data_IF_535485231401
#
_entry.id   IF_535485231401
#
_cell.length_a   1.000
_cell.length_b   1.000
_cell.length_c   1.000
_cell.angle_alpha   90.00
_cell.angle_beta   90.00
_cell.angle_gamma   90.00
#
_symmetry.space_group_name_H-M   'P 1'
#
loop_
_entity.id
_entity.type
_entity.pdbx_description
1 polymer ?
#
# COMPACT_ATOMS: atom_id res chain seq x y z
N UNK A 1 -10.49 -15.37 6.06
CA UNK A 1 -9.42 -14.64 5.30
C UNK A 1 -7.75 -15.13 5.31
N UNK A 2 -7.74 -15.65 3.60
CA UNK A 2 -6.24 -15.91 3.67
C UNK A 2 -5.53 -15.21 3.70
N UNK A 3 -5.18 -15.17 4.75
CA UNK A 3 -3.28 -13.76 4.61
C UNK A 3 -2.22 -14.37 3.00
N UNK A 4 -2.29 -13.06 2.26
CA UNK A 4 -1.61 -13.49 0.76
C UNK A 4 0.22 -12.84 1.69
N UNK A 5 0.85 -14.65 1.74
CA UNK A 5 2.17 -14.84 2.23
C UNK A 5 2.75 -13.55 0.55
N UNK A 6 3.53 -12.46 1.36
CA UNK A 6 4.61 -11.82 0.26
C UNK A 6 5.76 -11.92 1.14
N UNK A 7 6.81 -12.22 0.17
CA UNK A 7 7.99 -12.21 0.26
C UNK A 7 8.99 -10.75 -0.14
N UNK A 8 7.90 -9.81 0.25
CA UNK A 8 8.19 -8.36 -0.12
C UNK A 8 7.69 -7.36 1.35
N UNK A 9 8.79 -6.32 1.10
CA UNK A 9 7.91 -5.96 2.76
C UNK A 9 8.49 -4.25 2.00
N UNK A 10 7.51 -3.35 1.88
CA UNK A 10 8.04 -1.98 2.14
C UNK A 10 7.85 -1.43 3.53
N UNK A 11 9.06 -0.80 3.48
CA UNK A 11 9.47 0.59 4.46
C UNK A 11 8.97 2.08 4.28
N UNK A 12 8.51 1.97 4.89
CA UNK A 12 7.99 4.00 4.39
C UNK A 12 8.85 4.43 5.44
N UNK A 13 9.34 5.60 5.05
CA UNK A 13 10.30 6.71 6.49
C UNK A 13 9.34 7.89 6.33
N UNK A 14 9.45 8.80 7.45
CA UNK A 14 9.18 9.97 7.82
C UNK A 14 11.20 10.61 7.28
N UNK A 15 10.85 11.57 6.26
CA UNK A 15 12.32 12.23 5.96
C UNK A 15 12.66 12.74 7.12
N UNK A 16 13.43 12.13 7.86
CA UNK A 16 14.51 12.39 8.78
C UNK A 16 16.14 12.20 8.00
N UNK A 17 16.92 12.93 7.37
CA UNK A 17 18.10 12.90 7.64
C UNK A 17 19.08 11.65 8.07
N UNK A 18 19.37 10.62 7.71
CA UNK A 18 20.00 9.82 8.19
C UNK A 18 19.04 8.66 8.50
N UNK A 19 17.74 8.06 8.41
CA UNK A 19 16.73 7.10 8.73
C UNK A 19 16.93 6.51 7.55
N UNK A 20 17.57 6.60 6.27
CA UNK A 20 17.74 5.97 5.34
C UNK A 20 18.94 5.03 5.18
N UNK A 21 20.13 5.66 5.14
CA UNK A 21 21.52 5.00 5.70
C UNK A 21 21.08 4.28 6.82
N UNK A 22 20.50 4.77 7.90
CA UNK A 22 20.63 3.70 9.10
C UNK A 22 19.76 2.49 9.06
N UNK A 23 18.50 2.28 8.23
CA UNK A 23 17.88 1.36 7.57
C UNK A 23 18.97 0.49 6.78
N UNK A 24 19.79 1.04 5.86
CA UNK A 24 20.38 0.75 4.93
C UNK A 24 21.57 -0.50 5.96
N UNK A 25 22.37 0.67 6.46
CA UNK A 25 23.58 -0.41 7.16
C UNK A 25 22.83 -1.24 7.72
N UNK A 26 21.56 -1.72 8.68
CA UNK A 26 20.84 -2.21 9.46
C UNK A 26 20.31 -3.36 8.24
N UNK A 27 20.27 -3.23 7.29
CA UNK A 27 19.90 -4.52 6.33
C UNK A 27 21.00 -5.12 5.65
N UNK A 28 22.25 -4.20 5.86
CA UNK A 28 23.42 -4.90 5.23
C UNK A 28 24.07 -6.28 6.03
N UNK A 29 23.99 -5.55 7.51
CA UNK A 29 24.41 -6.23 8.68
C UNK A 29 23.20 -7.36 9.22
N UNK A 30 22.17 -7.64 8.76
CA UNK A 30 21.47 -8.72 8.56
C UNK A 30 21.68 -9.27 7.34
N UNK A 31 22.52 -8.99 6.53
CA UNK A 31 22.98 -9.93 5.29
C UNK A 31 22.09 -9.64 4.00
N UNK A 32 21.26 -8.59 4.23
CA UNK A 32 20.56 -8.42 2.99
C UNK A 32 21.75 -7.43 1.77
N UNK A 33 21.40 -7.72 0.68
CA UNK A 33 22.55 -7.17 -0.91
C UNK A 33 22.03 -5.84 -1.24
N UNK A 34 22.33 -5.01 -1.43
CA UNK A 34 21.58 -4.10 -2.53
C UNK A 34 21.83 -4.42 -3.81
N UNK A 35 20.00 -4.03 -4.58
CA UNK A 35 20.04 -4.12 -5.79
C UNK A 35 20.74 -3.38 -6.51
N UNK A 36 21.38 -3.29 -7.78
CA UNK A 36 21.63 -2.29 -8.43
C UNK A 36 21.43 -1.64 -9.61
N UNK A 37 21.44 -0.70 -9.94
CA UNK A 37 20.86 0.40 -11.05
C UNK A 37 20.05 0.94 -10.37
N UNK A 38 18.41 1.08 -11.46
CA UNK A 38 17.68 1.46 -10.85
C UNK A 38 16.64 0.93 -9.77
N UNK A 39 17.04 0.02 -9.41
CA UNK A 39 16.33 -0.90 -7.95
C UNK A 39 17.18 -0.63 -7.07
N UNK A 40 18.45 -0.05 -7.03
CA UNK A 40 18.71 0.37 -5.73
C UNK A 40 18.02 0.63 -4.31
N UNK A 41 16.57 1.07 -3.98
CA UNK A 41 16.39 0.89 -3.12
C UNK A 41 15.76 -0.67 -2.59
N UNK A 42 15.75 -1.08 -3.56
CA UNK A 42 15.63 -2.75 -3.11
C UNK A 42 16.62 -3.49 -2.58
N UNK A 43 16.91 -4.20 -1.08
CA UNK A 43 17.62 -4.75 -0.91
C UNK A 43 16.94 -6.60 -0.72
N UNK A 44 17.56 -7.47 -0.85
CA UNK A 44 17.34 -9.04 -1.36
C UNK A 44 17.82 -9.62 -0.25
N UNK A 45 17.65 -11.14 0.47
CA UNK A 45 18.41 -12.14 1.00
C UNK A 45 18.02 -13.15 0.82
N UNK A 46 18.83 -14.19 0.56
CA UNK A 46 18.31 -15.48 0.03
C UNK A 46 18.06 -16.11 1.35
N UNK A 47 16.93 -17.10 1.37
CA UNK A 47 16.73 -18.04 2.95
C UNK A 47 16.46 -19.45 1.82
N UNK A 48 16.27 -20.12 3.07
CA UNK A 48 15.79 -21.51 2.91
C UNK A 48 14.17 -21.81 2.46
N UNK A 49 13.66 -20.38 2.93
CA UNK A 49 12.44 -20.87 2.08
C UNK A 49 11.86 -19.59 1.19
N UNK A 50 13.27 -18.68 0.39
CA UNK A 50 13.03 -18.39 -0.88
C UNK A 50 13.70 -16.84 -0.56
N UNK A 51 13.57 -15.67 -1.27
CA UNK A 51 14.31 -14.55 -1.73
C UNK A 51 13.03 -13.67 -0.50
N UNK A 52 13.67 -12.97 0.16
CA UNK A 52 13.08 -11.73 0.82
C UNK A 52 13.68 -10.69 0.66
N UNK A 53 12.51 -9.91 0.28
CA UNK A 53 12.96 -8.71 -0.32
C UNK A 53 12.20 -7.51 0.61
N UNK A 54 13.58 -6.25 0.72
CA UNK A 54 13.13 -4.97 1.38
C UNK A 54 12.96 -3.90 0.90
N UNK A 55 11.49 -3.39 0.42
CA UNK A 55 11.91 -1.99 -0.43
C UNK A 55 11.69 -0.77 0.40
N UNK A 56 12.97 0.21 0.38
CA UNK A 56 13.01 1.68 0.88
C UNK A 56 12.05 2.48 0.16
N UNK A 57 11.26 3.42 0.94
CA UNK A 57 10.12 4.07 0.00
C UNK A 57 10.21 5.50 1.22
N UNK A 58 10.27 6.33 0.17
CA UNK A 58 9.96 7.94 0.98
C UNK A 58 9.32 8.71 0.19
N UNK A 59 8.85 9.51 0.91
CA UNK A 59 7.45 10.64 0.55
C UNK A 59 8.14 10.93 -1.06
N UNK A 60 7.50 11.11 -2.43
CA UNK A 60 8.01 12.18 -3.24
C UNK A 60 8.50 13.07 -2.90
N UNK A 61 7.62 14.08 -2.49
CA UNK A 61 7.93 15.67 -2.18
C UNK A 61 9.21 16.03 -1.21
N UNK A 62 9.80 15.20 -0.99
CA UNK A 62 10.76 14.95 0.19
C UNK A 62 12.26 14.20 -0.34
N UNK A 63 12.32 13.58 -1.26
CA UNK A 63 12.95 12.75 -1.84
C UNK A 63 14.60 12.80 -2.34
N UNK A 64 14.40 14.49 -2.25
CA UNK A 64 15.59 14.55 -2.62
C UNK A 64 16.87 14.88 -2.01
N UNK A 65 18.24 13.95 -2.11
CA UNK A 65 19.08 13.54 -1.79
C UNK A 65 19.12 12.18 -0.34
N UNK A 66 17.84 11.79 -0.46
CA UNK A 66 18.06 10.78 0.25
C UNK A 66 17.74 9.42 -0.42
N UNK A 67 19.01 9.25 -1.69
CA UNK A 67 19.11 7.76 -1.91
C UNK A 67 19.69 6.61 -0.65
N UNK A 68 19.33 5.80 -1.17
CA UNK A 68 18.51 4.54 -2.14
C UNK A 68 17.52 4.48 -1.63
N UNK A 69 16.43 5.18 -1.18
CA UNK A 69 15.12 5.23 -1.26
C UNK A 69 13.67 5.44 -2.04
N UNK A 70 13.20 4.85 -2.80
CA UNK A 70 12.15 4.64 -3.85
C UNK A 70 11.42 6.24 -3.44
N UNK A 71 11.36 7.32 -4.50
CA UNK A 71 10.20 8.11 -3.65
C UNK A 71 8.72 7.53 -4.96
N UNK A 72 7.44 7.75 -3.25
CA UNK A 72 6.81 7.02 -3.88
C UNK A 72 5.77 8.41 -3.25
N UNK A 73 4.98 8.86 -4.15
CA UNK A 73 3.54 10.15 -3.37
C UNK A 73 2.73 9.49 -2.66
N UNK A 74 2.39 10.01 -1.47
CA UNK A 74 1.45 9.91 -0.75
C UNK A 74 1.96 9.10 0.74
N UNK A 75 3.51 8.69 0.54
CA UNK A 75 3.92 8.25 1.83
C UNK A 75 3.60 8.52 2.97
N UNK A 76 4.21 10.36 3.28
CA UNK A 76 3.79 11.44 4.32
C UNK A 76 2.38 11.20 4.94
N UNK A 77 1.53 11.14 3.93
CA UNK A 77 -0.10 10.99 4.57
C UNK A 77 -0.22 9.72 4.51
N UNK A 78 0.14 8.82 4.25
CA UNK A 78 -0.53 7.39 4.79
C UNK A 78 0.41 6.97 6.17
N UNK A 79 1.71 7.85 6.40
CA UNK A 79 2.28 7.39 7.90
C UNK A 79 1.35 8.87 9.04
N UNK A 80 0.66 9.73 8.48
CA UNK A 80 0.05 10.90 9.27
C UNK A 80 -1.05 10.11 10.41
N UNK A 81 -1.55 8.42 10.10
CA UNK A 81 -2.53 7.89 10.33
C UNK A 81 -2.12 6.35 10.66
N UNK A 82 -0.87 5.84 11.57
CA UNK A 82 -0.76 4.48 11.80
C UNK A 82 -1.31 4.01 13.56
N UNK A 83 -0.90 2.56 13.37
CA UNK A 83 -1.07 2.05 14.67
C UNK A 83 0.02 0.91 14.15
N UNK A 84 0.22 0.95 15.94
CA UNK A 84 1.55 -0.60 16.46
C UNK A 84 0.89 -1.57 16.24
N UNK A 85 1.41 -2.36 16.15
CA UNK A 85 1.16 -4.06 15.81
C UNK A 85 2.28 -4.93 15.76
N UNK A 86 1.69 -5.70 17.27
CA UNK A 86 2.57 -6.49 17.84
C UNK A 86 2.79 -8.01 17.09
N UNK A 87 3.91 -8.40 16.31
CA UNK A 87 3.79 -9.30 15.17
C UNK A 87 4.77 -10.45 16.50
N UNK A 88 4.46 -11.79 16.31
CA UNK A 88 4.92 -13.15 17.06
C UNK A 88 5.43 -13.58 15.93
N UNK A 89 6.56 -13.79 16.03
CA UNK A 89 7.19 -14.52 14.61
C UNK A 89 8.03 -15.86 15.47
N UNK A 90 7.38 -16.97 14.74
CA UNK A 90 8.10 -18.60 15.17
C UNK A 90 9.12 -18.40 15.16
N UNK A 91 9.95 -18.73 16.61
CA UNK A 91 11.59 -18.96 16.59
C UNK A 91 12.80 -17.61 16.40
N UNK A 92 11.59 -16.46 16.24
CA UNK A 92 12.31 -15.43 16.75
C UNK A 92 11.84 -14.18 17.57
N UNK A 93 10.30 -14.13 18.28
CA UNK A 93 9.93 -13.72 19.17
C UNK A 93 9.12 -12.85 18.93
N UNK A 94 8.90 -12.16 19.68
CA UNK A 94 8.20 -10.46 19.18
C UNK A 94 8.68 -9.67 18.88
N UNK A 95 7.55 -8.66 18.16
CA UNK A 95 8.40 -7.26 17.89
C UNK A 95 7.27 -6.19 17.54
N UNK A 96 7.41 -5.07 17.61
CA UNK A 96 6.56 -4.25 17.24
C UNK A 96 6.94 -3.60 15.92
N UNK A 97 5.87 -3.61 15.30
CA UNK A 97 5.79 -2.51 13.70
C UNK A 97 4.74 -1.82 13.73
N UNK A 98 5.25 -0.38 13.28
CA UNK A 98 4.17 0.91 12.74
C UNK A 98 3.29 0.68 11.48
N UNK A 99 2.45 0.36 11.46
CA UNK A 99 1.50 0.46 10.10
C UNK A 99 0.88 1.50 9.53
N UNK A 100 0.19 1.50 8.23
CA UNK A 100 -0.42 2.49 8.20
C UNK A 100 -1.42 2.09 8.79
N UNK A 101 -2.85 2.83 9.22
CA UNK A 101 -4.31 2.64 9.40
C UNK A 101 -4.71 2.35 8.33
N UNK A 102 -5.93 1.49 8.27
CA UNK A 102 -6.55 0.84 6.74
C UNK A 102 -7.01 2.07 5.94
N UNK A 103 -7.25 2.98 6.47
CA UNK A 103 -7.35 4.61 5.52
C UNK A 103 -5.94 5.19 4.69
N UNK A 104 -5.19 4.55 5.48
CA UNK A 104 -3.64 5.59 4.78
C UNK A 104 -3.23 3.81 3.97
N UNK A 105 -3.42 2.65 4.54
CA UNK A 105 -3.15 1.70 3.31
C UNK A 105 -4.11 1.88 1.97
N UNK A 106 -5.41 2.17 1.98
CA UNK A 106 -6.26 2.67 0.79
C UNK A 106 -5.78 3.71 0.37
N UNK A 107 -5.75 4.65 0.65
CA UNK A 107 -4.78 5.95 0.08
C UNK A 107 -3.68 5.61 -0.57
N UNK A 108 -2.33 5.04 -0.09
CA UNK A 108 -1.50 4.42 -0.76
C UNK A 108 -2.03 3.57 -2.13
N UNK A 109 -2.85 2.45 -2.02
CA UNK A 109 -3.05 1.46 -2.84
C UNK A 109 -3.75 2.63 -4.07
N UNK A 110 -5.07 3.20 -3.70
CA UNK A 110 -5.27 4.18 -5.06
C UNK A 110 -4.48 4.84 -5.51
N UNK A 111 -3.26 5.80 -5.02
CA UNK A 111 -2.74 6.17 -5.74
C UNK A 111 -1.61 5.27 -6.41
N UNK A 112 -0.97 3.76 -6.04
CA UNK A 112 -0.27 3.07 -6.89
C UNK A 112 -1.58 2.56 -8.28
N UNK A 113 -2.83 2.76 -8.08
CA UNK A 113 -3.18 2.60 -9.70
C UNK A 113 -3.35 3.91 -10.66
N UNK A 114 -2.35 4.19 -10.57
CA UNK A 114 -2.14 5.69 -11.54
C UNK A 114 -1.42 5.01 -13.20
N UNK A 115 -0.89 3.52 -12.98
CA UNK A 115 -0.63 2.66 -14.12
C UNK A 115 -1.46 2.28 -15.25
N UNK A 116 -2.78 2.79 -14.52
CA UNK A 116 -4.13 2.15 -14.51
C UNK A 116 -3.93 0.65 -15.67
N UNK A 117 -4.91 0.30 -16.85
CA UNK A 117 -5.08 -0.54 -16.96
C UNK A 117 -3.98 -1.79 -17.67
N UNK A 118 -2.92 -0.89 -17.82
CA UNK A 118 -1.51 -1.67 -19.02
C UNK A 118 -0.67 -1.72 -17.96
N UNK A 119 -0.73 -1.88 -16.90
CA UNK A 119 0.22 -2.49 -15.08
C UNK A 119 0.27 -3.38 -15.29
N UNK A 120 1.25 -3.98 -15.25
CA UNK A 120 1.52 -5.69 -14.97
C UNK A 120 0.92 -5.50 -13.51
N UNK A 121 0.90 -5.40 -12.66
CA UNK A 121 0.51 -5.56 -11.26
C UNK A 121 -0.88 -4.62 -11.37
N UNK A 122 -1.95 -3.93 -12.19
CA UNK A 122 -3.07 -3.37 -12.08
C UNK A 122 -3.95 -4.25 -11.54
N UNK A 123 -4.17 -5.75 -11.88
CA UNK A 123 -5.42 -6.62 -11.30
C UNK A 123 -4.60 -7.11 -10.01
N UNK A 124 -3.35 -6.83 -9.26
CA UNK A 124 -3.61 -6.71 -8.03
C UNK A 124 -3.73 -5.59 -7.29
N UNK A 125 -3.78 -4.69 -7.59
CA UNK A 125 -3.78 -3.14 -7.04
C UNK A 125 -5.15 -3.22 -6.90
N UNK A 126 -5.85 -3.15 -8.17
CA UNK A 126 -7.35 -3.27 -8.09
C UNK A 126 -7.97 -3.83 -7.36
N UNK A 127 -7.94 -5.36 -7.02
CA UNK A 127 -8.22 -5.83 -5.93
C UNK A 127 -7.85 -5.96 -4.85
N UNK A 128 -6.61 -5.25 -4.22
CA UNK A 128 -6.59 -4.89 -3.02
C UNK A 128 -7.16 -3.66 -2.71
N UNK A 129 -7.28 -2.89 -3.56
CA UNK A 129 -8.02 -1.83 -3.20
C UNK A 129 -9.57 -1.93 -3.01
N UNK A 130 -10.07 -2.67 -3.61
CA UNK A 130 -11.58 -3.24 -3.46
C UNK A 130 -11.40 -3.84 -2.12
N UNK A 131 -10.51 -4.70 -1.84
CA UNK A 131 -11.14 -5.64 -0.24
C UNK A 131 -10.83 -4.08 0.87
N UNK A 132 -9.60 -3.34 0.89
CA UNK A 132 -9.84 -2.07 1.44
C UNK A 132 -10.69 -1.37 2.02
N UNK A 133 -11.15 -0.90 0.23
CA UNK A 133 -12.65 -0.14 0.62
C UNK A 133 -13.38 -0.78 1.18
N UNK A 134 -14.03 -1.94 0.66
CA UNK A 134 -14.91 -2.94 2.00
C UNK A 134 -14.70 -2.40 2.99
N UNK A 135 -13.28 -2.83 3.30
CA UNK A 135 -13.50 -2.73 5.15
C UNK A 135 -13.81 -1.72 5.68
N UNK A 136 -13.11 -0.50 4.95
CA UNK A 136 -13.63 1.08 4.78
C UNK A 136 -15.64 1.33 5.50
N UNK A 137 -15.55 0.93 4.21
CA UNK A 137 -17.08 0.93 4.50
C UNK A 137 -18.09 0.58 5.54
N UNK A 138 -17.71 -0.82 5.63
CA UNK A 138 -18.07 -2.04 6.49
C UNK A 138 -17.99 -1.34 8.16
N UNK A 139 -17.67 -0.40 8.46
CA UNK A 139 -16.99 -0.08 9.78
C UNK A 139 -17.37 1.96 9.77
N UNK A 140 -18.16 1.99 10.13
CA UNK A 140 -18.43 3.46 10.60
C UNK A 140 -17.09 4.58 11.36
N UNK A 141 -16.07 3.92 12.09
CA UNK A 141 -14.68 4.44 12.28
C UNK A 141 -13.96 4.70 11.52
N UNK A 142 -13.58 3.59 10.33
CA UNK A 142 -13.07 3.73 9.52
C UNK A 142 -13.20 4.80 8.61
N UNK A 143 -14.57 5.02 8.11
CA UNK A 143 -14.99 5.72 7.45
C UNK A 143 -15.12 6.82 8.10
N UNK A 144 -15.32 7.19 9.29
CA UNK A 144 -14.82 8.56 9.24
C UNK A 144 -13.81 9.43 9.46
N UNK A 145 -12.44 8.14 9.48
CA UNK A 145 -11.43 8.07 9.40
C UNK A 145 -11.06 8.77 8.11
N UNK A 146 -11.85 7.98 7.09
CA UNK A 146 -11.50 8.52 5.90
C UNK A 146 -12.33 9.80 5.22
N UNK A 147 -13.16 10.21 6.06
CA UNK A 147 -13.69 11.16 5.79
C UNK A 147 -13.37 12.15 6.04
N UNK A 148 -12.66 12.09 6.96
CA UNK A 148 -11.70 13.01 7.66
C UNK A 148 -10.51 13.67 6.94
N UNK A 149 -9.62 13.12 6.02
CA UNK A 149 -8.67 13.39 5.35
C UNK A 149 -8.80 14.24 4.39
N UNK A 150 -7.59 15.04 4.42
CA UNK A 150 -7.66 16.33 3.50
C UNK A 150 -6.50 16.47 2.88
N UNK A 151 -5.85 16.96 1.38
CA UNK A 151 -5.03 16.72 0.97
C UNK A 151 -4.64 16.45 -0.69
N UNK A 152 -3.27 17.24 -0.86
CA UNK A 152 -3.30 16.83 -2.14
C UNK A 152 -3.25 15.20 -3.03
N UNK A 153 -3.12 14.50 -2.17
CA UNK A 153 -3.36 12.84 -1.96
C UNK A 153 -4.12 12.27 -2.52
N UNK A 154 -5.04 12.67 -1.04
CA UNK A 154 -6.73 12.93 -1.06
C UNK A 154 -7.32 12.44 -2.08
N UNK A 155 -6.88 14.51 -3.14
CA UNK A 155 -7.62 14.56 -4.42
C UNK A 155 -6.96 13.57 -5.35
N UNK A 156 -6.01 13.01 -5.12
CA UNK A 156 -5.34 12.54 -6.68
C UNK A 156 -5.70 11.07 -6.45
N UNK A 157 -5.87 10.53 -5.21
CA UNK A 157 -6.32 9.11 -4.78
C UNK A 157 -7.69 8.93 -5.47
N UNK A 158 -8.52 10.25 -5.31
CA UNK A 158 -10.06 9.92 -5.79
C UNK A 158 -10.02 10.43 -7.29
N UNK A 159 -9.21 11.40 -7.73
CA UNK A 159 -9.19 11.62 -9.58
C UNK A 159 -8.69 10.29 -10.68
N UNK A 160 -7.74 9.12 -9.46
CA UNK A 160 -7.69 8.11 -10.05
C UNK A 160 -8.18 6.76 -9.78
N UNK A 161 -8.99 6.52 -8.55
CA UNK A 161 -10.04 5.91 -8.10
C UNK A 161 -11.20 5.98 -9.21
N UNK A 162 -11.44 6.96 -9.00
CA UNK A 162 -13.18 7.30 -9.36
C UNK A 162 -13.40 6.53 -11.03
N UNK A 163 -12.58 6.83 -12.09
CA UNK A 163 -12.65 6.69 -13.56
C UNK A 163 -12.63 5.30 -13.66
N UNK A 164 -11.97 4.50 -12.61
CA UNK A 164 -11.36 3.16 -12.50
C UNK A 164 -12.66 2.34 -11.65
N UNK A 165 -13.26 2.58 -11.26
CA UNK A 165 -14.66 2.21 -10.49
C UNK A 165 -15.55 3.04 -10.35
N UNK A 166 -15.85 3.70 -11.41
CA UNK A 166 -17.34 4.66 -11.63
C UNK A 166 -18.82 3.53 -11.87
N UNK A 167 -18.16 2.40 -12.47
CA UNK A 167 -19.28 1.50 -13.07
C UNK A 167 -18.95 -0.18 -12.83
N UNK A 168 -19.92 -1.14 -13.04
CA UNK A 168 -19.42 -1.81 -12.64
C UNK A 168 -18.72 -2.71 -13.84
N UNK A 169 -18.80 -2.20 -15.47
CA UNK A 169 -17.81 -1.94 -16.86
C UNK A 169 -16.07 -1.70 -16.19
N UNK A 170 -16.49 -0.49 -15.09
CA UNK A 170 -15.18 0.63 -15.53
C UNK A 170 -13.85 -1.25 -15.03
N UNK A 171 -12.73 -0.63 -15.65
CA UNK A 171 -11.70 -1.15 -15.68
C UNK A 171 -10.89 -1.89 -14.37
N UNK A 172 -10.78 -1.03 -13.15
CA UNK A 172 -10.82 -1.75 -12.01
C UNK A 172 -11.93 -2.41 -11.30
N UNK A 173 -13.19 -1.91 -11.29
CA UNK A 173 -14.05 -2.84 -11.02
C UNK A 173 -14.41 -4.33 -11.97
N UNK A 174 -13.94 -4.35 -12.84
CA UNK A 174 -13.85 -5.65 -13.99
C UNK A 174 -12.61 -6.83 -13.45
N UNK A 175 -11.05 -6.37 -12.98
CA UNK A 175 -9.98 -6.64 -12.79
C UNK A 175 -10.20 -6.87 -11.06
N UNK A 176 -10.35 -6.15 -10.09
CA UNK A 176 -10.83 -6.36 -8.80
C UNK A 176 -12.23 -8.21 -8.64
N UNK A 177 -12.66 -7.88 -9.23
CA UNK A 177 -14.06 -8.78 -9.14
C UNK A 177 -13.81 -10.41 -9.91
N UNK A 178 -12.40 -10.15 -11.23
CA UNK A 178 -11.87 -11.38 -11.64
C UNK A 178 -10.65 -12.16 -10.54
N UNK A 179 -10.06 -10.96 -9.77
CA UNK A 179 -8.87 -11.58 -8.80
C UNK A 179 -9.72 -12.19 -7.45
N UNK A 180 -10.49 -12.10 -7.08
CA UNK A 180 -11.70 -12.36 -5.94
C UNK A 180 -12.17 -13.57 -5.83
N UNK A 181 -11.35 -14.41 -6.29
CA UNK A 181 -11.59 -16.09 -6.78
C UNK A 181 -12.04 -17.04 -5.19
N UNK A 182 -12.96 -16.26 -4.19
CA UNK A 182 -13.36 -17.02 -3.08
C UNK A 182 -14.54 -16.92 -3.30
N UNK A 183 -15.05 -17.59 -2.53
CA UNK A 183 -16.53 -18.26 -2.17
C UNK A 183 -17.28 -16.52 -1.91
N UNK A 184 -16.89 -15.61 -0.90
CA UNK A 184 -17.18 -14.40 -1.06
C UNK A 184 -16.74 -13.01 -2.14
N UNK A 185 -16.52 -13.71 -3.80
CA UNK A 185 -16.11 -12.46 -4.49
C UNK A 185 -17.20 -11.49 -4.60
N UNK A 186 -16.70 -10.73 -4.59
CA UNK A 186 -17.36 -9.32 -4.67
C UNK A 186 -17.45 -9.20 -6.39
N UNK A 187 -18.88 -8.87 -6.35
CA UNK A 187 -19.41 -8.74 -7.92
C UNK A 187 -18.97 -7.48 -8.05
N UNK A 188 -18.55 -6.99 -9.41
CA UNK A 188 -18.12 -5.48 -9.96
C UNK A 188 -19.38 -4.55 -9.29
N UNK A 189 -20.32 -5.04 -9.28
CA UNK A 189 -21.04 -4.24 -8.72
C UNK A 189 -21.20 -3.71 -7.83
N UNK A 190 -21.12 -4.78 -6.83
CA UNK A 190 -20.48 -4.26 -5.43
C UNK A 190 -19.15 -3.56 -4.81
N UNK A 191 -18.28 -3.88 -6.08
CA UNK A 191 -17.08 -3.00 -5.87
C UNK A 191 -17.12 -1.79 -6.54
N UNK A 192 -18.29 -1.25 -7.22
CA UNK A 192 -18.49 0.15 -8.00
C UNK A 192 -19.24 1.00 -6.68
N UNK A 193 -20.09 0.35 -6.12
CA UNK A 193 -21.22 0.64 -5.37
C UNK A 193 -20.62 1.13 -3.99
N UNK A 194 -19.13 0.65 -3.46
CA UNK A 194 -18.29 0.51 -2.38
C UNK A 194 -17.50 1.98 -2.84
N UNK A 195 -16.99 1.91 -4.24
CA UNK A 195 -16.23 2.98 -3.98
C UNK A 195 -17.18 4.22 -4.29
N UNK A 196 -18.27 4.34 -4.72
CA UNK A 196 -18.74 5.47 -4.83
C UNK A 196 -19.14 6.07 -3.30
N UNK A 197 -19.76 5.39 -2.53
CA UNK A 197 -19.93 5.31 -0.73
C UNK A 197 -18.57 6.17 -0.43
N UNK A 198 -17.57 5.38 -0.44
CA UNK A 198 -16.49 5.86 -0.42
C UNK A 198 -16.01 7.54 -0.39
N UNK A 199 -15.89 7.04 -1.94
CA UNK A 199 -15.25 8.35 -2.64
C UNK A 199 -16.00 9.57 -1.99
N UNK A 200 -17.54 9.73 -2.13
CA UNK A 200 -18.60 10.79 -1.41
C UNK A 200 -18.56 11.43 -0.50
N UNK A 201 -18.21 10.49 0.67
CA UNK A 201 -17.74 10.48 2.17
C UNK A 201 -16.29 11.41 2.83
N UNK A 202 -15.63 11.63 1.34
CA UNK A 202 -14.45 12.30 1.63
C UNK A 202 -14.39 13.40 0.75
N UNK A 203 -15.68 14.09 0.71
CA UNK A 203 -15.98 15.05 -0.36
C UNK A 203 -16.18 16.37 0.55
#
# INVERSE_FOLDING_TARGET
>A
MRVRATNDVDIGFEPAVGYVERARATLEDKGYVQDAGEYRFRFSRMTAAGVLIVDLLIDQDRASGLEPALPVFGVSAAAQSTADVSLRIAGVGQCEVRVPTLDGAFLLRALALTGGSGDLKFDDYAADAAALAQLLVERDEFLRRWSARRGKEVAAARAIALPLFDTPNSPGSLAASRRDSRDTALSARRISATFHELLDAAS
#
